data_IF_641987395209
#
_entry.id   IF_641987395209
#
_cell.length_a   1.000
_cell.length_b   1.000
_cell.length_c   1.000
_cell.angle_alpha   90.00
_cell.angle_beta   90.00
_cell.angle_gamma   90.00
#
_symmetry.space_group_name_H-M   'P 1'
#
loop_
_entity.id
_entity.type
_entity.pdbx_description
1 polymer ?
#
# COMPACT_ATOMS: atom_id res chain seq x y z
N UNK A 1 13.28 3.65 7.48
CA UNK A 1 11.77 4.41 7.52
C UNK A 1 11.22 3.16 7.33
N UNK A 2 9.84 3.15 8.35
CA UNK A 2 8.86 2.31 8.11
C UNK A 2 7.77 3.03 7.59
N UNK A 3 6.94 2.55 6.59
CA UNK A 3 5.53 3.12 6.31
C UNK A 3 4.51 2.10 6.51
N UNK A 4 3.64 2.35 7.38
CA UNK A 4 1.96 1.71 7.48
C UNK A 4 1.02 1.94 7.02
N UNK A 5 0.11 0.90 7.33
CA UNK A 5 -1.47 1.42 6.68
C UNK A 5 -2.35 2.62 7.54
N UNK A 6 -2.90 3.72 6.99
CA UNK A 6 -3.20 4.76 7.84
C UNK A 6 -4.41 3.78 8.51
N UNK A 7 -3.98 4.39 9.99
CA UNK A 7 -5.04 3.52 10.97
C UNK A 7 -6.14 4.47 11.16
N UNK A 8 -6.38 5.80 10.25
CA UNK A 8 -7.57 6.94 10.53
C UNK A 8 -8.49 6.09 9.63
N UNK A 9 -8.02 5.32 8.27
CA UNK A 9 -8.75 5.08 7.32
C UNK A 9 -9.67 3.61 7.67
N UNK A 10 -8.66 2.52 8.55
CA UNK A 10 -9.22 1.90 9.15
C UNK A 10 -10.27 1.53 10.39
N UNK A 11 -10.01 3.08 11.64
CA UNK A 11 -10.74 3.86 12.30
C UNK A 11 -12.50 4.29 11.66
N UNK A 12 -11.78 4.81 10.63
CA UNK A 12 -13.45 5.11 10.06
C UNK A 12 -14.39 4.12 9.21
N UNK A 13 -13.58 3.17 9.18
CA UNK A 13 -14.69 2.33 8.15
C UNK A 13 -15.00 1.69 10.07
N UNK A 14 -14.05 0.72 10.63
CA UNK A 14 -15.10 0.41 11.83
C UNK A 14 -15.88 1.26 12.76
N UNK A 15 -15.87 2.32 12.58
CA UNK A 15 -16.73 3.10 13.14
C UNK A 15 -17.87 3.62 12.29
N UNK A 16 -18.12 3.45 11.02
CA UNK A 16 -18.90 3.17 9.88
C UNK A 16 -20.03 2.16 10.13
N UNK A 17 -18.84 0.81 10.18
CA UNK A 17 -19.66 -0.14 10.35
C UNK A 17 -20.34 -0.54 11.56
N UNK A 18 -20.36 0.19 12.75
CA UNK A 18 -20.35 0.29 14.07
C UNK A 18 -22.55 0.80 13.85
N UNK A 19 -21.96 2.19 13.27
CA UNK A 19 -22.90 2.54 13.01
C UNK A 19 -24.23 1.65 12.29
N UNK A 20 -23.95 1.10 11.19
CA UNK A 20 -24.40 0.60 10.12
C UNK A 20 -25.33 -0.84 10.86
N UNK A 21 -24.63 -1.11 11.65
CA UNK A 21 -25.02 -2.30 12.52
C UNK A 21 -26.51 -1.80 13.78
N UNK A 22 -25.96 -0.44 14.22
CA UNK A 22 -26.85 0.21 15.02
C UNK A 22 -28.14 0.20 14.47
N UNK A 23 -28.09 1.32 13.01
CA UNK A 23 -29.30 1.37 12.11
C UNK A 23 -29.98 0.29 11.58
N UNK A 24 -28.93 -0.99 11.52
CA UNK A 24 -29.64 -2.11 10.90
C UNK A 24 -30.60 -2.97 11.98
N UNK A 25 -30.44 -3.11 13.39
CA UNK A 25 -30.94 -3.06 14.52
C UNK A 25 -32.23 -2.53 15.01
N UNK A 26 -31.92 -1.18 14.44
CA UNK A 26 -33.36 -0.32 14.55
C UNK A 26 -33.86 -0.05 13.55
N UNK A 27 -33.82 -0.68 12.24
CA UNK A 27 -34.49 -0.97 11.23
C UNK A 27 -35.98 -2.23 11.43
N UNK A 28 -34.80 -3.55 11.90
CA UNK A 28 -35.34 -4.61 12.04
C UNK A 28 -36.42 -4.52 13.41
N UNK A 29 -36.21 -3.48 14.54
CA UNK A 29 -36.98 -3.44 15.74
C UNK A 29 -37.98 -2.59 15.17
N UNK A 30 -38.39 -1.64 15.00
CA UNK A 30 -39.23 -0.52 14.23
C UNK A 30 -39.62 -0.62 13.34
N UNK A 31 -38.94 -0.48 12.05
CA UNK A 31 -39.39 -0.26 10.40
C UNK A 31 -40.03 -2.18 10.45
N UNK A 32 -39.63 -3.27 11.09
CA UNK A 32 -40.04 -4.75 10.73
C UNK A 32 -39.58 -4.72 9.26
N UNK A 33 -38.74 -4.02 8.46
CA UNK A 33 -38.42 -4.16 7.63
C UNK A 33 -37.00 -5.46 7.36
N UNK A 34 -37.30 -6.55 7.42
CA UNK A 34 -36.67 -7.80 7.45
C UNK A 34 -35.26 -7.74 6.49
N UNK A 35 -35.87 -7.42 5.16
CA UNK A 35 -34.36 -7.79 4.32
C UNK A 35 -33.59 -6.19 4.25
N UNK A 36 -34.30 -5.13 4.08
CA UNK A 36 -33.04 -4.17 4.84
C UNK A 36 -32.50 -4.18 5.69
N UNK A 37 -32.99 -4.41 6.99
CA UNK A 37 -32.56 -4.47 8.66
C UNK A 37 -31.33 -5.98 8.34
N UNK A 38 -31.29 -6.83 7.52
CA UNK A 38 -30.50 -7.99 7.66
C UNK A 38 -29.37 -7.52 6.68
N UNK A 39 -29.59 -6.67 5.67
CA UNK A 39 -28.62 -6.18 4.55
C UNK A 39 -27.83 -5.46 5.65
N UNK A 40 -28.09 -4.38 6.28
CA UNK A 40 -27.49 -3.57 6.73
C UNK A 40 -26.37 -4.17 7.87
N UNK A 41 -27.20 -5.02 9.46
CA UNK A 41 -26.28 -6.18 9.96
C UNK A 41 -25.53 -6.74 8.94
N UNK A 42 -25.77 -7.61 7.97
CA UNK A 42 -24.30 -8.15 7.56
C UNK A 42 -23.87 -7.30 6.70
N UNK A 43 -23.80 -6.16 6.04
CA UNK A 43 -22.83 -4.93 5.51
C UNK A 43 -22.13 -4.43 6.65
N UNK A 44 -22.66 -4.24 8.07
CA UNK A 44 -21.65 -3.58 9.33
C UNK A 44 -20.86 -5.11 10.02
N UNK A 45 -21.36 -6.38 9.98
CA UNK A 45 -20.25 -7.14 9.97
C UNK A 45 -19.06 -7.36 9.06
N UNK A 46 -19.30 -7.28 8.07
CA UNK A 46 -18.09 -7.43 7.31
C UNK A 46 -17.35 -5.82 7.59
N UNK A 47 -17.78 -4.97 7.36
CA UNK A 47 -16.69 -3.67 7.59
C UNK A 47 -16.19 -3.86 8.81
N UNK A 48 -17.04 -4.15 10.20
CA UNK A 48 -16.00 -4.32 11.20
C UNK A 48 -15.15 -5.51 11.11
N UNK A 49 -15.25 -6.56 10.60
CA UNK A 49 -14.20 -7.66 10.86
C UNK A 49 -12.98 -7.00 9.61
N UNK A 50 -13.32 -6.26 9.04
CA UNK A 50 -12.03 -5.90 8.07
C UNK A 50 -11.61 -4.40 8.36
N UNK A 51 -12.23 -3.76 9.21
CA UNK A 51 -11.63 -2.70 10.00
C UNK A 51 -10.48 -3.23 10.96
N UNK A 52 -11.19 -4.27 11.62
CA UNK A 52 -10.93 -4.75 13.02
C UNK A 52 -9.39 -5.49 12.73
N UNK A 53 -9.89 -6.29 11.71
CA UNK A 53 -8.34 -7.02 10.92
C UNK A 53 -6.90 -5.70 10.57
N UNK A 54 -7.73 -4.44 9.96
CA UNK A 54 -6.74 -3.99 9.55
C UNK A 54 -5.99 -3.36 10.07
N UNK A 55 -6.57 -2.46 11.76
CA UNK A 55 -6.17 -2.34 12.71
C UNK A 55 -5.12 -3.08 13.48
N UNK A 56 -5.24 -4.20 13.86
CA UNK A 56 -4.71 -5.32 14.29
C UNK A 56 -3.04 -5.71 13.20
N UNK A 57 -3.06 -5.23 11.73
CA UNK A 57 -2.35 -5.61 10.89
C UNK A 57 -1.42 -4.55 11.35
N UNK A 58 -0.12 -5.00 11.94
CA UNK A 58 1.16 -3.81 12.05
C UNK A 58 2.46 -3.98 11.19
N UNK A 59 1.97 -4.80 10.18
CA UNK A 59 3.16 -5.48 8.71
C UNK A 59 3.82 -4.22 8.07
N UNK A 60 5.08 -4.26 8.58
CA UNK A 60 5.45 -2.80 7.37
C UNK A 60 4.91 -3.26 5.63
N UNK A 61 4.69 -2.08 5.35
CA UNK A 61 3.79 -2.23 4.20
C UNK A 61 4.90 -1.53 3.20
N UNK A 62 6.36 -0.94 3.39
CA UNK A 62 6.73 -0.42 2.42
C UNK A 62 8.46 -0.09 4.00
N UNK A 63 9.55 -0.38 3.40
CA UNK A 63 10.81 -0.28 4.52
C UNK A 63 11.76 0.35 3.59
N UNK A 64 11.84 1.17 3.92
CA UNK A 64 12.88 2.17 3.10
C UNK A 64 14.20 2.14 4.09
N UNK A 65 15.59 2.05 3.35
CA UNK A 65 16.52 1.66 4.45
C UNK A 65 17.77 2.37 4.06
N UNK A 66 19.06 2.49 4.47
CA UNK A 66 20.10 3.17 3.31
C UNK A 66 20.74 2.14 2.43
N UNK A 67 20.42 1.39 2.40
CA UNK A 67 20.68 0.21 0.98
C UNK A 67 19.74 -0.14 0.54
N UNK A 68 18.69 0.07 0.41
CA UNK A 68 17.59 -0.36 -0.73
C UNK A 68 15.94 -0.19 -0.26
N UNK A 69 15.19 -0.52 -0.95
CA UNK A 69 13.58 -0.19 -0.48
C UNK A 69 13.09 -1.97 -0.61
N UNK A 70 12.56 -2.65 0.73
CA UNK A 70 11.74 -3.60 0.97
C UNK A 70 10.19 -3.63 0.88
N UNK A 71 9.12 -4.09 -0.04
CA UNK A 71 8.16 -4.11 -0.23
C UNK A 71 7.54 -5.75 0.01
N UNK A 72 7.54 -6.28 1.11
CA UNK A 72 7.24 -7.76 1.75
C UNK A 72 6.09 -8.30 0.94
N UNK A 73 5.10 -7.49 0.72
CA UNK A 73 4.22 -8.24 -0.18
C UNK A 73 4.12 -8.54 -1.64
N UNK A 74 5.36 -8.16 -2.42
CA UNK A 74 5.58 -8.38 -3.55
C UNK A 74 7.27 -8.45 -3.86
N UNK A 75 7.83 -8.62 -3.02
CA UNK A 75 9.01 -8.27 -3.51
C UNK A 75 9.74 -9.39 -2.15
N UNK A 76 10.44 -10.42 -2.31
CA UNK A 76 11.42 -11.22 -1.02
C UNK A 76 12.55 -10.77 -0.61
N UNK A 77 13.44 -10.02 -1.73
CA UNK A 77 14.47 -9.62 -1.90
C UNK A 77 14.32 -7.82 -1.31
N UNK A 78 15.39 -7.12 -1.12
CA UNK A 78 15.73 -5.71 -0.35
C UNK A 78 16.15 -5.31 -2.20
N UNK A 79 15.76 -4.38 -3.03
CA UNK A 79 15.75 -3.74 -4.06
C UNK A 79 16.99 -2.57 -3.72
N UNK A 80 17.93 -2.56 -3.78
CA UNK A 80 19.16 -2.05 -3.74
C UNK A 80 18.70 -0.17 -4.56
N UNK A 81 19.25 0.67 -4.12
CA UNK A 81 19.23 2.40 -4.82
C UNK A 81 19.63 2.06 -6.46
N UNK A 82 20.77 1.43 -6.50
CA UNK A 82 21.42 1.28 -8.26
C UNK A 82 20.92 0.59 -8.54
N UNK A 83 20.03 -0.43 -8.38
CA UNK A 83 19.02 -1.17 -9.34
C UNK A 83 17.67 -0.17 -10.11
N UNK A 84 17.77 0.85 -9.36
CA UNK A 84 16.41 1.50 -9.32
C UNK A 84 17.03 2.52 -10.89
N UNK A 85 16.18 2.19 -12.13
CA UNK A 85 16.79 3.27 -12.84
C UNK A 85 15.91 4.90 -12.97
N UNK A 86 14.16 4.45 -13.14
CA UNK A 86 13.55 5.37 -12.93
C UNK A 86 11.98 4.90 -11.65
N UNK A 87 11.81 6.23 -11.04
CA UNK A 87 10.39 5.98 -10.55
C UNK A 87 9.25 7.13 -10.69
N UNK A 88 8.89 6.66 -10.86
CA UNK A 88 7.07 7.72 -11.24
C UNK A 88 5.74 7.47 -9.94
N UNK A 89 4.98 7.77 -10.08
CA UNK A 89 3.64 7.45 -9.94
C UNK A 89 2.59 7.56 -10.85
N UNK A 90 1.57 6.44 -10.97
CA UNK A 90 0.56 6.66 -12.06
C UNK A 90 -1.05 6.34 -11.45
N UNK A 91 -1.87 6.92 -11.64
CA UNK A 91 -3.09 6.92 -11.31
C UNK A 91 -3.92 5.40 -12.37
N UNK A 92 -4.51 4.51 -11.39
CA UNK A 92 -4.88 2.80 -12.11
C UNK A 92 -5.91 2.84 -11.51
N UNK A 93 -7.34 2.41 -12.28
CA UNK A 93 -8.27 1.80 -11.47
C UNK A 93 -8.62 2.25 -10.49
N UNK A 94 -9.05 3.87 -9.78
CA UNK A 94 -9.57 4.21 -8.41
C UNK A 94 -8.21 4.63 -8.04
N UNK A 95 -7.22 4.11 -8.14
CA UNK A 95 -5.95 3.94 -7.02
C UNK A 95 -4.53 4.67 -7.36
N UNK A 96 -3.83 5.22 -6.90
CA UNK A 96 -2.66 5.34 -7.06
C UNK A 96 -1.28 4.19 -6.56
N UNK A 97 -0.27 4.19 -7.82
CA UNK A 97 0.38 3.29 -7.59
C UNK A 97 1.58 4.15 -7.54
N UNK A 98 3.54 3.32 -7.45
CA UNK A 98 4.26 3.93 -7.28
C UNK A 98 4.85 2.96 -8.21
N UNK A 99 5.56 3.39 -9.30
CA UNK A 99 6.61 2.75 -10.15
C UNK A 99 7.57 2.44 -10.29
N UNK A 100 8.30 1.21 -9.58
CA UNK A 100 10.20 1.07 -9.60
C UNK A 100 10.39 0.57 -11.38
N UNK A 101 11.24 1.38 -12.03
CA UNK A 101 11.79 0.58 -13.29
C UNK A 101 13.15 -0.02 -12.78
N UNK A 102 13.48 -1.00 -12.67
CA UNK A 102 14.62 -1.84 -12.33
C UNK A 102 15.27 -1.75 -13.58
N UNK A 103 16.62 -1.97 -13.47
CA UNK A 103 17.90 -2.37 -14.40
C UNK A 103 17.88 -3.54 -15.16
N UNK A 104 18.14 -4.18 -16.14
CA UNK A 104 17.44 -5.17 -16.93
C UNK A 104 18.75 -6.23 -16.14
N UNK A 105 19.94 -6.11 -15.70
CA UNK A 105 20.67 -7.23 -15.03
C UNK A 105 20.34 -7.32 -13.61
N UNK A 106 19.40 -6.69 -12.98
CA UNK A 106 18.41 -6.72 -11.96
C UNK A 106 17.33 -7.90 -12.10
N UNK A 107 17.42 -9.30 -11.35
CA UNK A 107 16.41 -10.22 -11.36
C UNK A 107 15.92 -10.34 -9.75
N UNK A 108 15.23 -9.71 -9.29
CA UNK A 108 14.45 -9.95 -7.70
C UNK A 108 13.90 -10.98 -8.04
N UNK A 109 13.36 -11.71 -6.82
CA UNK A 109 12.81 -12.78 -6.53
C UNK A 109 11.49 -12.34 -6.70
N UNK A 110 10.26 -12.14 -7.34
CA UNK A 110 8.80 -11.40 -7.22
C UNK A 110 7.48 -12.32 -6.56
N UNK A 111 7.57 -11.95 -5.74
CA UNK A 111 6.19 -12.99 -5.37
C UNK A 111 4.92 -11.81 -5.86
N UNK A 112 4.61 -12.37 -7.25
CA UNK A 112 3.73 -11.85 -8.23
C UNK A 112 2.31 -13.01 -8.05
N UNK A 113 1.33 -11.87 -8.34
CA UNK A 113 -0.35 -12.40 -8.50
C UNK A 113 -0.11 -12.41 -10.20
N UNK A 114 -0.63 -13.57 -10.84
CA UNK A 114 -0.62 -13.50 -11.94
C UNK A 114 -1.12 -13.06 -12.93
N UNK A 115 -1.89 -11.80 -12.32
CA UNK A 115 -2.29 -10.75 -13.51
C UNK A 115 -1.77 -9.44 -13.53
N UNK A 116 -0.11 -9.39 -12.76
CA UNK A 116 0.82 -8.54 -13.41
C UNK A 116 1.40 -9.29 -14.41
N UNK A 117 1.51 -10.40 -14.36
CA UNK A 117 2.38 -11.33 -15.94
C UNK A 117 2.00 -10.32 -16.94
N UNK A 118 0.97 -9.79 -17.32
CA UNK A 118 0.17 -9.52 -18.28
C UNK A 118 0.88 -7.52 -18.37
N UNK A 119 1.38 -6.63 -18.01
CA UNK A 119 2.02 -5.42 -17.55
C UNK A 119 3.24 -5.47 -18.09
N UNK A 120 4.10 -6.97 -17.09
CA UNK A 120 5.44 -7.61 -17.42
C UNK A 120 5.74 -7.31 -18.61
N UNK A 121 5.39 -8.08 -19.59
CA UNK A 121 5.44 -8.01 -21.17
C UNK A 121 5.73 -6.96 -21.70
N UNK A 122 4.95 -6.23 -21.35
CA UNK A 122 5.29 -4.38 -22.08
C UNK A 122 6.71 -3.90 -21.83
N UNK A 123 7.19 -3.99 -20.39
CA UNK A 123 8.25 -3.71 -20.23
C UNK A 123 9.56 -4.63 -20.36
N UNK A 124 9.30 -5.63 -20.55
CA UNK A 124 10.27 -6.99 -20.83
C UNK A 124 10.69 -6.56 -22.47
N UNK A 125 9.99 -6.38 -23.16
CA UNK A 125 10.16 -6.12 -24.36
C UNK A 125 11.27 -4.90 -24.35
N UNK A 126 11.77 -3.51 -23.58
CA UNK A 126 12.20 -2.76 -23.79
C UNK A 126 13.35 -3.67 -22.67
N UNK A 127 13.64 -4.66 -22.36
CA UNK A 127 14.42 -4.78 -21.07
C UNK A 127 14.61 -4.24 -19.74
N UNK A 128 13.37 -4.33 -19.36
CA UNK A 128 13.24 -3.03 -18.21
C UNK A 128 12.27 -3.63 -17.44
N UNK A 129 12.57 -3.86 -15.67
CA UNK A 129 11.49 -4.64 -14.88
C UNK A 129 10.91 -3.81 -14.21
N UNK A 130 9.70 -3.70 -14.06
CA UNK A 130 9.17 -2.66 -13.42
C UNK A 130 8.69 -3.51 -12.08
N UNK A 131 8.23 -2.93 -10.72
CA UNK A 131 7.29 -3.19 -9.50
C UNK A 131 6.69 -2.69 -9.49
N UNK A 132 5.49 -2.33 -8.92
CA UNK A 132 4.59 -1.85 -8.77
C UNK A 132 4.34 -1.69 -6.94
N UNK A 133 4.47 -0.76 -6.30
CA UNK A 133 3.71 -0.27 -5.26
C UNK A 133 2.58 0.15 -4.77
N UNK A 134 1.45 -0.16 -4.08
CA UNK A 134 0.17 -0.17 -4.27
C UNK A 134 0.16 1.22 -3.11
N UNK A 135 -0.56 2.02 -3.14
CA UNK A 135 -0.49 3.38 -2.28
C UNK A 135 -1.84 3.35 -1.75
N UNK A 136 -3.06 2.70 -1.92
CA UNK A 136 -4.35 2.08 -1.67
C UNK A 136 -4.15 2.15 0.35
N UNK A 137 -4.24 3.60 0.96
CA UNK A 137 -4.45 2.81 2.33
C UNK A 137 -2.76 3.10 3.40
N UNK A 138 -2.08 3.78 2.29
CA UNK A 138 -0.71 3.78 3.11
C UNK A 138 -0.91 5.73 3.65
N UNK A 139 -0.28 5.52 4.53
CA UNK A 139 0.25 6.95 5.49
C UNK A 139 0.51 7.82 4.74
N UNK A 140 1.37 7.69 3.56
CA UNK A 140 2.52 8.44 3.06
C UNK A 140 1.54 8.79 1.55
N UNK A 141 1.65 9.71 0.88
CA UNK A 141 1.15 10.36 -0.37
C UNK A 141 2.07 9.57 -1.40
N UNK A 142 1.53 9.82 -2.48
CA UNK A 142 2.15 8.68 -4.10
C UNK A 142 3.16 9.45 -4.29
N UNK A 143 3.15 11.06 -4.59
CA UNK A 143 4.14 12.14 -4.66
C UNK A 143 5.24 12.08 -3.45
N UNK A 144 4.67 12.23 -2.12
CA UNK A 144 5.78 12.44 -1.48
C UNK A 144 6.91 11.07 -1.57
N UNK A 145 6.58 9.95 -1.52
CA UNK A 145 7.32 8.98 -1.32
C UNK A 145 8.25 8.31 -2.70
N UNK A 146 7.32 9.12 -4.01
CA UNK A 146 8.14 8.98 -5.39
C UNK A 146 9.22 10.10 -4.92
N UNK A 147 9.35 11.33 -4.51
CA UNK A 147 10.14 12.28 -4.21
C UNK A 147 11.08 11.82 -3.38
N UNK A 148 10.56 11.34 -1.53
CA UNK A 148 11.70 10.51 -0.70
C UNK A 148 12.42 9.65 -1.81
N UNK A 149 11.97 7.93 -2.79
CA UNK A 149 13.12 7.16 -3.58
C UNK A 149 13.80 7.92 -4.02
N UNK A 150 13.33 8.92 -4.64
CA UNK A 150 14.56 9.85 -5.37
C UNK A 150 15.28 10.46 -5.29
N UNK A 151 15.16 11.13 -4.02
CA UNK A 151 16.58 11.91 -2.88
C UNK A 151 16.58 10.37 -2.52
N UNK A 152 16.68 9.66 -1.70
CA UNK A 152 17.58 8.70 -1.13
C UNK A 152 18.43 7.95 -2.64
N UNK A 153 17.93 7.78 -3.95
CA UNK A 153 18.52 7.09 -4.76
C UNK A 153 19.90 8.25 -5.09
N UNK A 154 19.65 9.30 -5.26
CA UNK A 154 20.80 10.22 -5.28
C UNK A 154 21.49 10.68 -4.71
N UNK A 155 21.53 10.67 -3.14
CA UNK A 155 22.13 10.49 -2.09
C UNK A 155 23.10 9.50 -2.14
N UNK A 156 24.26 9.47 -1.52
CA UNK A 156 25.71 9.24 -0.89
C UNK A 156 25.05 8.36 0.22
N UNK A 157 26.04 7.30 1.11
CA UNK A 157 25.63 6.27 2.33
C UNK A 157 25.17 7.33 3.65
N UNK A 158 26.31 8.14 3.82
CA UNK A 158 25.55 8.79 5.18
C UNK A 158 24.92 9.55 5.17
N UNK A 159 24.41 10.66 3.81
CA UNK A 159 23.44 11.10 3.58
C UNK A 159 21.92 11.08 3.57
N UNK A 160 22.34 9.40 3.02
CA UNK A 160 21.07 8.67 3.19
C UNK A 160 20.40 8.39 4.46
N UNK A 161 21.27 8.00 5.50
CA UNK A 161 20.74 7.92 7.03
C UNK A 161 20.37 9.31 7.93
N UNK A 162 20.85 10.22 7.18
CA UNK A 162 20.58 11.60 7.59
C UNK A 162 19.00 11.80 7.02
N UNK A 163 18.56 11.92 5.31
CA UNK A 163 17.44 11.71 5.26
C UNK A 163 16.83 11.26 6.04
N UNK A 164 17.06 9.38 6.18
CA UNK A 164 15.79 8.27 6.84
C UNK A 164 15.58 8.68 8.46
N UNK A 165 16.33 9.83 9.31
CA UNK A 165 16.07 9.95 10.50
C UNK A 165 15.13 11.45 10.46
N UNK A 166 15.62 11.99 9.41
CA UNK A 166 14.95 13.50 9.18
C UNK A 166 13.23 12.81 9.10
N UNK A 167 12.99 11.84 7.80
CA UNK A 167 11.48 11.19 7.71
C UNK A 167 10.70 10.56 8.61
N UNK A 168 11.97 9.74 9.88
CA UNK A 168 11.20 8.79 10.63
C UNK A 168 10.09 10.08 11.66
N UNK A 169 10.80 11.44 11.58
CA UNK A 169 10.84 11.98 12.88
C UNK A 169 9.62 13.22 12.45
N UNK A 170 8.94 12.67 11.20
CA UNK A 170 7.67 13.26 10.72
C UNK A 170 6.53 12.43 10.85
#
# INVERSE_FOLDING_TARGET
>A
MIIHKSRKKSVCITVAGLLAGIAGGLVLYYVRDVVLGWCLVITAVFALLYGMGSLFDRRPYVVLTAHGITEPFTIREQIEWEAIRYVDDFYFRGQYWVRLLLRCDYKPQLIRPGWFRRFDRLYESEGVKAVYIRMMGLEVDSMQLVAQIRKLKEADMPDRIGLLKKYRSK
#
